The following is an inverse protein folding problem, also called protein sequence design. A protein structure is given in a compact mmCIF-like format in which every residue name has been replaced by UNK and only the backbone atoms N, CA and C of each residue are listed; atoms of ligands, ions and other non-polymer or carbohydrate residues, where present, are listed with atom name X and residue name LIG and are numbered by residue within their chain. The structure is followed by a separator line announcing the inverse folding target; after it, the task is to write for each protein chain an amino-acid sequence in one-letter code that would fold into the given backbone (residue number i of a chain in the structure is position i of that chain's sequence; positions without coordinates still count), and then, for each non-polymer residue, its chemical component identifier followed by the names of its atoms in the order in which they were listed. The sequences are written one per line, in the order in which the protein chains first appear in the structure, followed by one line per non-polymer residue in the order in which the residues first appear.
data_IF_114135818160
#
_entry.id   IF_114135818160
#
_cell.length_a   1.000
_cell.length_b   1.000
_cell.length_c   1.000
_cell.angle_alpha   90.00
_cell.angle_beta   90.00
_cell.angle_gamma   90.00
#
_symmetry.space_group_name_H-M   'P 1'
#
loop_
_entity.id
_entity.type
_entity.pdbx_description
1 polymer ?
#
# COMPACT_ATOMS: atom_id res chain seq x y z
N UNK A 1 18.60 4.44 -24.03
CA UNK A 1 17.89 3.52 -22.48
C UNK A 1 18.42 5.08 -21.68
N UNK A 2 16.84 5.76 -20.69
CA UNK A 2 16.85 6.64 -19.84
C UNK A 2 16.74 5.95 -18.73
N UNK A 3 18.61 6.41 -18.04
CA UNK A 3 18.63 5.89 -16.61
C UNK A 3 18.87 6.80 -15.84
N UNK A 4 18.73 7.37 -14.53
CA UNK A 4 19.04 8.30 -13.50
C UNK A 4 20.64 8.47 -13.44
N UNK A 5 20.89 9.89 -12.67
CA UNK A 5 22.01 10.14 -13.38
C UNK A 5 22.59 9.25 -12.06
N UNK A 6 22.26 8.70 -11.29
CA UNK A 6 22.83 8.05 -9.93
C UNK A 6 23.23 6.90 -10.88
N UNK A 7 22.33 6.19 -11.46
CA UNK A 7 22.92 4.75 -12.05
C UNK A 7 23.90 4.76 -13.59
N UNK A 8 23.93 6.21 -13.89
CA UNK A 8 24.79 6.28 -14.69
C UNK A 8 26.50 6.26 -14.73
N UNK A 9 26.20 7.65 -13.24
CA UNK A 9 27.79 7.35 -12.61
C UNK A 9 28.43 6.48 -12.25
N UNK A 10 27.28 5.37 -11.48
CA UNK A 10 27.97 3.87 -10.89
C UNK A 10 28.25 3.07 -12.50
N UNK A 11 27.56 2.90 -13.49
CA UNK A 11 27.86 2.25 -14.42
C UNK A 11 29.11 3.18 -15.59
N UNK A 12 29.19 4.21 -15.20
CA UNK A 12 30.72 4.81 -16.05
C UNK A 12 31.80 4.62 -15.33
N UNK A 13 31.76 4.27 -13.78
CA UNK A 13 32.64 3.73 -13.28
C UNK A 13 32.86 2.35 -12.93
N UNK A 14 31.90 1.53 -13.95
CA UNK A 14 31.94 0.26 -13.84
C UNK A 14 31.65 -0.31 -12.09
N UNK A 15 30.85 0.32 -11.57
CA UNK A 15 30.53 -0.37 -10.75
C UNK A 15 28.79 -0.51 -10.35
N UNK A 16 28.21 -1.21 -9.38
CA UNK A 16 26.73 -1.46 -9.54
C UNK A 16 26.25 -0.21 -8.42
N UNK A 17 25.50 0.18 -8.87
CA UNK A 17 24.28 1.24 -8.16
C UNK A 17 24.05 0.94 -6.71
N UNK A 18 24.23 1.88 -5.77
CA UNK A 18 23.93 1.47 -4.44
C UNK A 18 22.37 0.87 -3.94
N UNK A 19 21.71 1.10 -5.56
CA UNK A 19 19.90 1.05 -4.78
C UNK A 19 20.03 0.15 -6.21
N UNK A 20 21.06 -0.89 -6.43
CA UNK A 20 21.05 -1.67 -7.37
C UNK A 20 19.65 -2.94 -6.96
N UNK A 21 19.47 -4.17 -7.80
CA UNK A 21 18.77 -5.44 -6.84
C UNK A 21 19.86 -6.33 -7.36
N UNK A 22 21.18 -6.46 -7.29
CA UNK A 22 22.30 -7.00 -7.19
C UNK A 22 22.75 -6.78 -6.08
N UNK A 23 22.34 -5.45 -4.90
CA UNK A 23 22.74 -4.59 -3.85
C UNK A 23 21.85 -5.27 -2.70
N UNK A 24 20.89 -6.68 -2.74
CA UNK A 24 20.33 -6.74 -2.26
C UNK A 24 18.75 -5.81 -1.58
N UNK A 25 18.50 -4.89 -2.60
CA UNK A 25 17.46 -4.02 -3.20
C UNK A 25 16.46 -4.75 -3.58
N UNK A 26 15.97 -5.65 -3.80
CA UNK A 26 15.06 -7.07 -4.05
C UNK A 26 13.83 -6.72 -3.22
N UNK A 27 12.71 -6.58 -3.62
CA UNK A 27 12.00 -6.33 -2.67
C UNK A 27 11.47 -7.93 -2.32
N UNK A 28 10.82 -7.38 -1.22
CA UNK A 28 10.31 -9.44 -0.88
C UNK A 28 9.15 -9.73 -1.28
N UNK A 29 8.64 -10.88 -1.63
CA UNK A 29 7.34 -11.84 -2.00
C UNK A 29 6.25 -11.37 -0.90
N UNK A 30 5.40 -10.90 -1.53
CA UNK A 30 4.00 -10.57 -1.08
C UNK A 30 3.59 -11.79 -0.40
N UNK A 31 3.65 -11.93 0.75
CA UNK A 31 2.81 -13.49 1.43
C UNK A 31 1.47 -13.22 1.32
N UNK A 32 1.03 -14.30 0.77
CA UNK A 32 -0.60 -14.65 1.06
C UNK A 32 -1.40 -14.32 1.60
N UNK A 33 -0.69 -14.37 2.87
CA UNK A 33 -2.55 -13.14 3.71
C UNK A 33 -1.97 -12.01 3.50
N UNK A 34 -1.43 -11.09 2.85
CA UNK A 34 -1.10 -9.65 1.95
C UNK A 34 -1.69 -9.72 0.49
N UNK A 35 -2.25 -10.52 0.16
CA UNK A 35 -2.89 -10.25 -1.54
C UNK A 35 -4.18 -9.64 -1.04
N UNK A 36 -4.16 -8.56 -0.91
CA UNK A 36 -5.72 -8.00 -0.49
C UNK A 36 -6.15 -7.41 -1.81
N UNK A 37 -6.95 -6.74 -1.64
CA UNK A 37 -7.53 -5.90 -2.68
C UNK A 37 -7.78 -4.54 -2.42
N UNK A 38 -7.41 -3.24 -2.73
CA UNK A 38 -7.30 -1.91 -2.58
C UNK A 38 -7.72 -1.44 -1.58
N UNK A 39 -8.96 -1.80 -1.03
CA UNK A 39 -9.65 -1.40 -0.07
C UNK A 39 -9.40 -2.00 1.19
N UNK A 40 -9.08 -3.58 1.03
CA UNK A 40 -8.96 -4.40 2.16
C UNK A 40 -7.51 -3.85 2.65
N UNK A 41 -6.75 -4.13 2.28
CA UNK A 41 -5.44 -3.35 2.49
C UNK A 41 -5.56 -1.90 2.82
N UNK A 42 -6.21 -1.37 2.93
CA UNK A 42 -6.62 -0.14 3.20
C UNK A 42 -6.79 -0.22 4.65
N UNK A 43 -7.72 -1.35 5.01
CA UNK A 43 -8.74 -1.21 6.49
C UNK A 43 -7.65 -2.17 7.36
N UNK A 44 -6.07 -2.22 6.99
CA UNK A 44 -5.53 -3.18 7.83
C UNK A 44 -4.20 -2.01 8.33
N UNK A 45 -4.21 -0.87 7.27
CA UNK A 45 -3.10 -0.31 7.21
C UNK A 45 -2.73 0.73 8.41
N UNK A 46 -1.86 0.72 9.09
CA UNK A 46 -1.78 1.35 9.94
C UNK A 46 -1.44 2.50 9.89
N UNK A 47 -1.28 2.75 9.00
CA UNK A 47 -0.97 4.48 8.47
C UNK A 47 -1.09 4.67 7.00
N UNK A 48 -1.84 5.97 6.61
CA UNK A 48 -2.45 6.27 5.81
C UNK A 48 -1.29 7.65 4.88
N UNK A 49 -0.79 6.84 4.35
CA UNK A 49 0.04 8.21 3.52
C UNK A 49 -0.76 8.95 2.24
N UNK A 50 -0.53 10.46 2.96
CA UNK A 50 -0.46 11.24 2.23
C UNK A 50 0.37 11.84 0.99
N UNK A 51 0.71 11.72 -0.18
CA UNK A 51 1.62 11.97 -0.93
C UNK A 51 1.24 12.38 -2.51
N UNK A 52 1.71 13.01 -3.12
CA UNK A 52 1.83 13.14 -4.83
C UNK A 52 3.12 12.01 -4.94
N UNK A 53 2.62 11.49 -5.91
CA UNK A 53 3.16 10.65 -6.71
C UNK A 53 2.84 11.27 -8.28
N UNK A 54 4.17 11.45 -9.44
CA UNK A 54 4.30 12.00 -10.82
C UNK A 54 5.14 11.39 -11.67
N UNK A 55 4.42 11.23 -12.97
CA UNK A 55 5.68 10.49 -13.58
C UNK A 55 6.71 12.16 -14.38
N UNK A 56 8.06 11.59 -14.20
CA UNK A 56 9.04 12.11 -14.66
C UNK A 56 8.83 12.29 -16.14
N UNK A 57 9.12 13.29 -17.01
CA UNK A 57 9.18 13.86 -18.34
C UNK A 57 9.46 12.79 -19.03
N UNK A 58 10.87 11.87 -18.62
CA UNK A 58 11.08 10.98 -19.27
C UNK A 58 11.74 9.56 -18.69
N UNK A 59 11.36 8.52 -19.80
CA UNK A 59 12.11 7.43 -18.84
C UNK A 59 11.08 6.33 -17.67
N UNK A 60 10.08 6.69 -17.73
CA UNK A 60 8.65 5.87 -17.12
C UNK A 60 8.86 6.18 -15.42
N UNK A 61 9.63 6.42 -14.94
CA UNK A 61 9.74 6.87 -13.64
C UNK A 61 9.24 8.13 -13.25
N UNK A 62 8.69 7.63 -11.79
CA UNK A 62 7.69 8.33 -10.88
C UNK A 62 8.24 9.18 -9.65
N UNK A 63 8.29 9.97 -9.59
CA UNK A 63 8.83 10.72 -8.46
C UNK A 63 7.78 11.33 -7.50
N UNK A 64 7.91 11.58 -6.49
CA UNK A 64 7.47 11.93 -5.04
C UNK A 64 7.64 13.65 -5.14
N UNK A 65 6.58 14.58 -5.11
CA UNK A 65 6.99 16.12 -4.81
C UNK A 65 5.74 16.37 -4.22
N UNK A 66 6.53 17.14 -3.12
CA UNK A 66 6.22 18.54 -1.63
C UNK A 66 6.15 17.56 -0.51
N UNK A 67 5.39 17.83 0.51
CA UNK A 67 5.43 16.82 1.55
C UNK A 67 4.37 15.85 1.62
N UNK A 68 5.11 14.81 2.46
CA UNK A 68 4.60 13.27 2.88
C UNK A 68 3.88 13.62 4.28
N UNK A 69 2.29 13.19 4.18
CA UNK A 69 1.87 13.26 5.45
C UNK A 69 1.76 12.03 5.77
N UNK A 70 2.03 11.11 6.69
CA UNK A 70 1.44 9.91 7.56
C UNK A 70 0.61 10.16 8.54
N UNK A 71 -0.79 9.61 8.41
CA UNK A 71 -1.57 9.94 9.42
C UNK A 71 -2.19 8.29 9.72
N UNK A 72 -1.74 8.10 11.58
CA UNK A 72 -1.95 7.16 12.31
C UNK A 72 -3.50 7.12 12.05
N UNK A 73 -3.74 5.14 11.56
CA UNK A 73 -5.23 4.56 11.74
C UNK A 73 -5.53 3.70 12.64
N UNK A 74 -6.44 3.78 13.17
CA UNK A 74 -7.24 3.09 14.60
C UNK A 74 -8.07 1.67 13.78
N UNK A 75 -6.79 0.49 13.01
CA UNK A 75 -7.43 -0.55 12.39
C UNK A 75 -8.17 -1.35 13.50
N UNK A 76 -7.67 -1.18 15.32
CA UNK A 76 -8.51 -1.90 16.11
C UNK A 76 -10.15 -2.00 16.21
N UNK A 77 -10.35 -0.90 16.14
CA UNK A 77 -11.92 -0.75 16.09
C UNK A 77 -12.57 -0.77 14.78
N UNK A 78 -11.61 -0.60 14.12
CA UNK A 78 -12.05 -1.34 12.66
C UNK A 78 -12.75 -2.66 12.68
N UNK A 79 -11.33 -3.63 13.02
CA UNK A 79 -11.51 -5.00 12.61
C UNK A 79 -12.28 -5.21 13.90
N UNK A 80 -13.35 -4.77 14.70
CA UNK A 80 -14.20 -5.19 15.59
C UNK A 80 -15.46 -5.07 15.33
N UNK A 81 -15.36 -4.09 14.44
CA UNK A 81 -16.77 -3.54 13.60
C UNK A 81 -17.25 -4.41 12.49
N UNK A 82 -15.93 -5.05 11.94
CA UNK A 82 -16.19 -6.05 10.90
C UNK A 82 -17.18 -7.15 11.27
N UNK A 83 -17.71 -7.93 10.14
CA UNK A 83 -18.88 -9.01 10.82
C UNK A 83 -17.72 -10.23 10.89
N UNK A 84 -17.95 -10.86 11.89
CA UNK A 84 -16.68 -11.64 12.17
C UNK A 84 -17.49 -13.24 11.90
N UNK A 85 -18.93 -13.25 11.53
CA UNK A 85 -19.14 -14.90 11.18
C UNK A 85 -19.57 -14.76 9.64
N UNK A 86 -18.48 -14.81 8.98
CA UNK A 86 -18.93 -14.47 6.98
C UNK A 86 -18.76 -15.97 6.90
N UNK A 87 -19.27 -16.91 5.78
CA UNK A 87 -18.68 -17.81 5.28
C UNK A 87 -17.60 -17.24 4.16
N UNK A 88 -17.00 -17.99 3.52
CA UNK A 88 -15.83 -17.42 3.10
C UNK A 88 -16.23 -16.92 1.32
N UNK A 89 -17.28 -16.55 0.92
CA UNK A 89 -18.03 -16.30 -0.51
C UNK A 89 -18.01 -14.48 0.22
N UNK A 90 -18.90 -14.38 1.23
CA UNK A 90 -19.42 -13.23 1.99
C UNK A 90 -18.42 -12.29 1.90
N UNK A 91 -18.74 -11.23 0.49
CA UNK A 91 -18.55 -9.61 0.82
C UNK A 91 -19.41 -8.66 1.51
N UNK A 92 -19.09 -7.65 2.03
CA UNK A 92 -19.31 -6.43 2.44
C UNK A 92 -19.27 -4.89 1.70
N UNK A 93 -20.39 -4.54 1.51
CA UNK A 93 -19.48 -3.07 0.64
C UNK A 93 -19.76 -2.42 1.41
N UNK A 94 -18.13 -1.27 1.29
CA UNK A 94 -17.49 -0.67 1.98
C UNK A 94 -17.45 0.88 1.42
N UNK A 95 -17.66 1.84 2.10
CA UNK A 95 -17.37 3.20 1.66
C UNK A 95 -16.61 4.06 2.37
N UNK A 96 -15.33 4.26 1.60
CA UNK A 96 -14.25 4.93 2.42
C UNK A 96 -13.90 6.60 1.85
N UNK A 97 -14.51 7.19 3.63
CA UNK A 97 -14.16 8.48 2.95
C UNK A 97 -13.45 9.38 3.78
N UNK A 98 -13.47 10.39 3.50
CA UNK A 98 -12.42 11.17 4.07
C UNK A 98 -12.74 11.67 5.51
N UNK A 99 -14.20 11.81 5.45
CA UNK A 99 -15.18 12.13 6.83
C UNK A 99 -16.43 11.53 6.80
N UNK A 100 -16.49 11.01 7.76
CA UNK A 100 -17.96 10.29 7.82
C UNK A 100 -19.32 11.29 7.23
N UNK A 101 -19.21 12.71 7.54
CA UNK A 101 -20.21 13.82 7.01
C UNK A 101 -20.14 13.98 5.72
N UNK A 102 -19.50 13.60 4.82
CA UNK A 102 -19.10 13.83 3.69
C UNK A 102 -19.94 13.22 2.90
N UNK A 103 -20.65 14.15 1.63
CA UNK A 103 -21.78 12.95 0.89
C UNK A 103 -21.09 11.90 0.18
N UNK A 104 -19.98 11.93 -0.61
CA UNK A 104 -18.94 11.09 -1.01
C UNK A 104 -18.27 10.71 -0.60
N UNK A 105 -17.78 8.98 -1.46
CA UNK A 105 -16.98 8.37 -0.70
C UNK A 105 -15.58 8.42 -1.99
N UNK A 106 -14.19 8.35 -1.22
CA UNK A 106 -12.79 8.19 -1.93
C UNK A 106 -13.28 7.07 -2.77
N UNK A 107 -13.74 5.94 -1.89
CA UNK A 107 -13.48 4.70 -2.90
C UNK A 107 -14.73 3.87 -2.06
N UNK A 108 -15.07 2.87 -3.24
CA UNK A 108 -16.57 2.10 -2.90
C UNK A 108 -16.15 0.68 -3.23
N UNK A 109 -15.94 -0.40 -2.64
CA UNK A 109 -15.70 -1.81 -2.51
C UNK A 109 -16.30 -2.63 -2.31
N UNK A 110 -16.50 -3.88 -2.48
CA UNK A 110 -16.74 -5.04 -2.30
C UNK A 110 -15.49 -6.12 -1.34
N UNK A 111 -15.78 -5.74 0.29
CA UNK A 111 -14.70 -5.84 1.18
C UNK A 111 -15.03 -7.69 1.24
N UNK A 112 -13.90 -8.44 1.26
CA UNK A 112 -14.24 -10.05 2.07
C UNK A 112 -13.58 -9.57 3.30
N UNK A 113 -14.78 -9.57 4.82
CA UNK A 113 -13.69 -9.52 5.77
C UNK A 113 -12.95 -10.62 6.50
N UNK A 114 -13.05 -11.76 6.36
CA UNK A 114 -11.86 -13.07 6.41
C UNK A 114 -10.51 -12.48 6.17
N UNK A 115 -10.86 -12.00 5.08
CA UNK A 115 -9.23 -11.94 4.42
C UNK A 115 -8.52 -10.44 5.37
N UNK A 116 -9.31 -9.65 5.54
CA UNK A 116 -8.61 -8.67 6.13
C UNK A 116 -8.40 -9.12 7.57
N UNK A 117 -9.41 -9.89 8.59
CA UNK A 117 -9.04 -10.45 9.81
C UNK A 117 -7.73 -11.33 9.31
N UNK A 118 -7.87 -12.03 8.71
CA UNK A 118 -6.17 -13.15 8.20
C UNK A 118 -5.00 -12.51 8.43
N UNK A 119 -5.14 -11.21 7.19
CA UNK A 119 -3.92 -9.98 7.20
C UNK A 119 -3.98 -9.69 8.45
N UNK A 120 -4.33 -8.86 9.00
CA UNK A 120 -4.67 -8.30 10.41
C UNK A 120 -3.43 -9.19 11.70
N UNK A 121 -3.94 -10.20 11.74
CA UNK A 121 -3.34 -11.37 12.84
C UNK A 121 -2.07 -11.56 12.14
N UNK A 122 -1.94 -11.81 11.22
CA UNK A 122 -0.37 -11.99 10.64
C UNK A 122 0.19 -10.67 10.80
N UNK A 123 0.05 -9.50 10.36
CA UNK A 123 0.86 -8.22 10.70
C UNK A 123 0.93 -8.20 12.27
N UNK A 124 0.02 -8.68 13.19
CA UNK A 124 0.36 -8.98 14.80
C UNK A 124 1.21 -9.91 15.51
N UNK A 125 1.32 -11.20 14.52
CA UNK A 125 1.93 -11.98 14.74
C UNK A 125 3.27 -12.12 14.50
N UNK A 126 3.65 -11.49 13.40
CA UNK A 126 5.26 -10.64 12.58
C UNK A 126 5.89 -9.74 13.53
#
# INVERSE_FOLDING_TARGET
MWICNTCKEYINREKIPPLGLDNNMSLPVIPQQLQLHSLEERLVALRTPFMQIRELPRGRQLNMQGNIVNVAADVSSTIRILPRRLDESMTVPVKFKRKLSYKHAVQIENVRPNKVIDAANWLVAT
#
